data_IF_575037541004
#
_entry.id   IF_575037541004
#
_cell.length_a   1.000
_cell.length_b   1.000
_cell.length_c   1.000
_cell.angle_alpha   90.00
_cell.angle_beta   90.00
_cell.angle_gamma   90.00
#
_symmetry.space_group_name_H-M   'P 1'
#
loop_
_entity.id
_entity.type
_entity.pdbx_description
1 polymer ?
#
# COMPACT_ATOMS: atom_id res chain seq x y z
N UNK A 1 -14.21 1.16 9.62
CA UNK A 1 -14.62 0.75 11.38
C UNK A 1 -13.77 -0.59 11.69
N UNK A 2 -14.27 -0.57 13.20
CA UNK A 2 -13.68 -1.43 13.68
C UNK A 2 -12.27 -1.89 14.06
N UNK A 3 -11.05 -1.06 14.14
CA UNK A 3 -10.04 -1.35 13.97
C UNK A 3 -9.63 -0.82 15.54
N UNK A 4 -8.46 -2.05 16.25
CA UNK A 4 -7.53 -1.52 17.01
C UNK A 4 -6.69 -0.26 17.01
N UNK A 5 -6.15 0.53 17.10
CA UNK A 5 -4.81 1.10 16.86
C UNK A 5 -3.98 1.05 18.16
N UNK A 6 -2.58 1.30 17.32
CA UNK A 6 -1.71 1.66 18.75
C UNK A 6 -0.36 2.31 17.67
N UNK A 7 0.24 3.60 18.08
CA UNK A 7 1.20 3.86 17.42
C UNK A 7 2.75 3.38 17.63
N UNK A 8 3.28 3.22 16.73
CA UNK A 8 4.87 2.65 16.56
C UNK A 8 5.37 3.36 15.89
N UNK A 9 6.85 3.82 16.13
CA UNK A 9 7.83 4.36 15.28
C UNK A 9 8.83 3.31 14.82
N UNK A 10 8.75 3.05 13.54
CA UNK A 10 9.65 1.93 13.13
C UNK A 10 10.90 2.63 13.07
N UNK A 11 11.60 3.56 13.01
CA UNK A 11 12.79 4.32 13.09
C UNK A 11 13.75 4.39 14.70
N UNK A 12 12.30 4.35 15.53
CA UNK A 12 12.90 3.87 16.51
C UNK A 12 13.78 2.60 17.15
N UNK A 13 14.92 2.43 18.14
CA UNK A 13 15.73 1.09 17.91
C UNK A 13 14.75 0.09 18.55
N UNK A 14 13.60 -0.17 18.85
CA UNK A 14 12.97 -1.05 19.21
C UNK A 14 11.57 -1.26 18.49
N UNK A 15 11.19 -0.14 17.42
CA UNK A 15 9.70 0.00 16.54
C UNK A 15 9.46 -1.03 16.35
N UNK A 16 10.71 -1.87 15.42
CA UNK A 16 10.26 -2.86 14.45
C UNK A 16 9.90 -4.03 15.16
N UNK A 17 10.75 -4.46 16.53
CA UNK A 17 10.59 -5.61 17.29
C UNK A 17 8.90 -5.69 18.00
N UNK A 18 8.65 -4.42 18.18
CA UNK A 18 7.16 -4.32 18.15
C UNK A 18 6.10 -4.50 17.18
N UNK A 19 6.18 -4.49 16.38
CA UNK A 19 5.94 -5.19 14.95
C UNK A 19 5.87 -6.25 14.99
N UNK A 20 6.81 -7.18 14.59
CA UNK A 20 7.36 -8.54 14.86
C UNK A 20 6.33 -9.08 15.87
N UNK A 21 6.38 -8.56 16.56
CA UNK A 21 6.08 -9.17 17.95
C UNK A 21 4.62 -9.38 18.16
N UNK A 22 3.62 -8.60 17.13
CA UNK A 22 2.55 -8.39 16.67
C UNK A 22 1.88 -9.49 15.21
N UNK A 23 3.09 -9.73 14.45
CA UNK A 23 3.17 -10.51 13.38
C UNK A 23 2.92 -11.80 13.60
N UNK A 24 3.71 -12.60 14.57
CA UNK A 24 4.14 -13.49 15.26
C UNK A 24 2.93 -13.78 15.29
N UNK A 25 1.81 -13.42 16.21
CA UNK A 25 0.50 -13.73 16.24
C UNK A 25 -0.95 -13.19 15.52
N UNK A 26 -0.12 -12.62 14.18
CA UNK A 26 -1.26 -12.43 13.19
C UNK A 26 -1.36 -13.50 11.58
N UNK A 27 -2.67 -13.30 11.36
CA UNK A 27 -3.16 -14.40 10.50
C UNK A 27 -2.47 -13.33 9.35
N UNK A 28 -2.81 -12.40 8.91
CA UNK A 28 -2.48 -11.59 7.76
C UNK A 28 -1.47 -10.32 8.25
N UNK A 29 -0.51 -9.58 7.62
CA UNK A 29 -0.16 -7.95 7.24
C UNK A 29 -0.49 -8.12 6.05
N UNK A 30 -0.58 -6.16 6.30
CA UNK A 30 -0.97 -5.60 4.59
C UNK A 30 -0.26 -4.32 5.08
N UNK A 31 0.46 -4.27 4.21
CA UNK A 31 1.02 -2.59 4.26
C UNK A 31 1.11 -2.09 2.25
N UNK A 32 1.25 -0.97 2.55
CA UNK A 32 1.35 -0.17 1.19
C UNK A 32 2.24 0.99 1.47
N UNK A 33 3.40 0.70 1.49
CA UNK A 33 4.70 1.78 1.29
C UNK A 33 5.35 0.87 -0.08
N UNK A 34 5.95 2.00 -0.21
CA UNK A 34 6.79 1.96 -1.78
C UNK A 34 8.11 0.66 -1.82
N UNK A 35 8.09 -0.23 -2.75
CA UNK A 35 8.68 -0.93 -2.75
C UNK A 35 10.37 -0.83 -1.86
N UNK A 36 10.76 -1.82 -1.07
CA UNK A 36 12.36 -1.65 -0.04
C UNK A 36 12.08 -1.03 0.82
N UNK A 37 10.58 -0.12 1.25
CA UNK A 37 10.54 0.66 2.35
C UNK A 37 10.38 0.03 3.65
N UNK A 38 9.82 -1.36 3.93
CA UNK A 38 9.24 -2.02 4.45
C UNK A 38 10.64 -2.71 4.84
N UNK A 39 11.27 -3.35 4.38
CA UNK A 39 13.03 -3.80 4.57
C UNK A 39 13.55 -2.96 5.17
N UNK A 40 13.55 -1.51 4.71
CA UNK A 40 14.64 -0.39 5.66
C UNK A 40 14.38 -0.49 6.91
N UNK A 41 12.70 -0.74 7.43
CA UNK A 41 12.40 -0.23 8.31
C UNK A 41 12.39 -1.57 9.37
N UNK A 42 12.92 -3.15 8.72
CA UNK A 42 12.84 -4.28 9.78
C UNK A 42 11.73 -5.27 9.62
N UNK A 43 10.48 -4.71 8.63
CA UNK A 43 9.06 -5.17 9.15
C UNK A 43 8.87 -5.78 7.37
N UNK A 44 10.17 -6.20 7.17
CA UNK A 44 9.77 -6.74 5.53
C UNK A 44 9.39 -7.92 5.86
N UNK A 45 8.75 -8.97 4.22
CA UNK A 45 8.64 -10.29 4.50
C UNK A 45 9.10 -10.98 4.98
N UNK A 46 11.10 -10.74 5.02
CA UNK A 46 12.19 -11.63 5.78
C UNK A 46 11.64 -11.76 6.54
N UNK A 47 11.27 -10.86 7.81
CA UNK A 47 11.60 -10.58 9.16
C UNK A 47 10.47 -11.07 9.49
N UNK A 48 9.41 -10.92 8.93
CA UNK A 48 8.27 -11.44 9.76
C UNK A 48 8.04 -12.66 9.28
N UNK A 49 8.51 -13.17 8.01
CA UNK A 49 8.44 -14.72 7.74
C UNK A 49 9.12 -15.73 8.84
N UNK A 50 10.39 -14.79 9.07
CA UNK A 50 11.24 -15.32 9.84
C UNK A 50 10.94 -15.77 11.48
N UNK A 51 9.85 -14.41 11.71
CA UNK A 51 9.04 -14.75 13.10
C UNK A 51 7.88 -15.77 12.87
N UNK A 52 7.26 -15.77 11.45
CA UNK A 52 5.84 -16.25 12.07
C UNK A 52 5.92 -17.01 10.36
N UNK A 53 6.75 -17.81 10.22
CA UNK A 53 6.17 -18.82 8.54
C UNK A 53 4.83 -18.82 7.77
N UNK A 54 3.74 -19.30 8.89
CA UNK A 54 2.69 -18.43 8.54
C UNK A 54 1.60 -17.76 7.92
N UNK A 55 2.35 -16.28 8.20
CA UNK A 55 2.07 -15.34 7.78
C UNK A 55 1.41 -15.27 6.20
N UNK A 56 0.64 -14.73 6.05
CA UNK A 56 0.02 -13.85 4.79
C UNK A 56 0.31 -12.61 4.60
N UNK A 57 1.48 -12.18 3.80
CA UNK A 57 2.09 -10.94 3.88
C UNK A 57 1.29 -9.93 2.98
N UNK A 58 0.82 -9.21 2.52
CA UNK A 58 0.05 -8.69 1.44
C UNK A 58 0.46 -7.08 1.29
N UNK A 59 1.38 -7.17 0.11
CA UNK A 59 1.66 -5.32 -0.46
C UNK A 59 0.68 -4.66 -1.18
N UNK A 60 0.41 -3.54 -0.69
CA UNK A 60 -0.84 -2.69 -1.60
C UNK A 60 0.12 -1.30 -2.11
N UNK A 61 0.96 -1.52 -3.53
CA UNK A 61 1.60 -0.49 -3.78
C UNK A 61 0.81 0.25 -5.35
N UNK A 62 1.01 1.37 -5.36
CA UNK A 62 0.51 2.19 -6.71
C UNK A 62 0.50 1.55 -7.72
N UNK A 63 2.26 1.32 -8.30
CA UNK A 63 2.71 0.64 -9.37
C UNK A 63 3.04 -0.95 -9.19
N UNK A 64 2.75 -1.49 -8.12
CA UNK A 64 3.38 -2.91 -8.40
C UNK A 64 4.85 -2.40 -7.57
N UNK A 65 5.78 -4.18 -7.29
CA UNK A 65 6.76 -4.21 -6.70
C UNK A 65 7.95 -3.84 -7.57
N UNK A 66 7.48 -3.53 -9.46
CA UNK A 66 8.56 -3.97 -10.34
C UNK A 66 7.93 -3.26 -11.24
N UNK A 67 8.88 -2.58 -12.23
CA UNK A 67 8.29 -1.79 -13.53
C UNK A 67 8.97 -0.45 -13.00
N UNK A 68 8.94 -0.06 -14.19
CA UNK A 68 9.63 1.41 -13.81
C UNK A 68 8.62 2.41 -13.50
N UNK A 69 7.84 2.73 -12.76
CA UNK A 69 6.76 3.12 -12.19
C UNK A 69 6.74 2.63 -10.16
N UNK A 70 7.78 1.91 -10.26
CA UNK A 70 7.66 1.02 -9.08
C UNK A 70 8.04 1.87 -7.52
N UNK A 71 8.88 2.67 -8.48
CA UNK A 71 9.58 3.69 -7.17
C UNK A 71 8.76 5.23 -6.91
N UNK A 72 7.77 4.87 -7.72
CA UNK A 72 6.90 6.82 -7.97
C UNK A 72 5.70 6.60 -7.05
N UNK A 73 5.95 7.72 -6.36
CA UNK A 73 4.36 7.99 -5.71
C UNK A 73 3.15 7.76 -6.26
N UNK A 74 2.14 6.92 -5.64
CA UNK A 74 0.86 6.30 -6.61
C UNK A 74 0.03 6.94 -5.79
N UNK A 75 -1.28 7.61 -6.31
CA UNK A 75 -2.16 7.99 -6.09
C UNK A 75 -2.95 7.99 -7.11
N UNK A 76 -4.33 7.56 -6.15
CA UNK A 76 -5.74 7.59 -7.68
C UNK A 76 -5.83 8.30 -8.45
N UNK A 77 -5.78 9.94 -8.75
CA UNK A 77 -5.74 10.91 -9.68
C UNK A 77 -4.58 10.64 -10.89
N UNK A 78 -3.24 9.98 -9.99
CA UNK A 78 -2.55 9.52 -11.10
C UNK A 78 -2.74 8.19 -11.74
N UNK A 79 -3.36 7.35 -11.39
CA UNK A 79 -3.82 6.14 -11.86
C UNK A 79 -4.66 6.44 -12.94
N UNK A 80 -5.63 7.17 -12.70
CA UNK A 80 -6.70 7.37 -14.07
C UNK A 80 -6.48 8.43 -14.91
N UNK A 81 -5.53 9.54 -14.47
CA UNK A 81 -4.48 9.90 -15.11
C UNK A 81 -4.20 9.08 -16.87
N UNK A 82 -2.80 8.07 -16.21
CA UNK A 82 -1.94 7.42 -16.96
C UNK A 82 -2.94 6.51 -17.85
N UNK A 83 -4.14 5.71 -17.17
CA UNK A 83 -5.06 4.86 -17.56
C UNK A 83 -6.23 5.70 -19.25
N UNK A 84 -5.73 7.12 -19.15
CA UNK A 84 -6.99 7.44 -19.85
C UNK A 84 -8.25 7.80 -19.25
N UNK A 85 -8.75 6.88 -18.21
CA UNK A 85 -10.10 7.23 -17.53
C UNK A 85 -10.40 8.44 -16.92
N UNK A 86 -9.57 9.32 -16.55
CA UNK A 86 -9.64 10.59 -16.47
C UNK A 86 -10.15 11.96 -17.40
N UNK A 87 -9.56 11.58 -18.48
CA UNK A 87 -10.02 12.09 -19.81
C UNK A 87 -11.90 11.96 -20.23
N UNK A 88 -12.40 10.60 -20.22
CA UNK A 88 -13.42 10.59 -19.76
C UNK A 88 -14.56 11.09 -19.02
N UNK A 89 -13.71 11.67 -18.09
CA UNK A 89 -14.64 12.29 -17.23
C UNK A 89 -14.94 14.16 -17.26
N UNK A 90 -16.25 14.65 -17.45
CA UNK A 90 -16.28 15.71 -17.84
C UNK A 90 -16.69 16.39 -19.38
N UNK A 91 -16.58 17.57 -19.49
CA UNK A 91 -16.72 17.88 -21.05
C UNK A 91 -15.88 17.80 -21.95
N UNK A 92 -16.33 17.22 -22.97
CA UNK A 92 -15.26 17.42 -24.31
C UNK A 92 -14.59 18.67 -24.79
N UNK A 93 -14.03 19.68 -24.54
CA UNK A 93 -13.14 20.80 -24.25
C UNK A 93 -12.90 21.42 -23.50
N UNK A 94 -13.20 20.59 -22.34
CA UNK A 94 -12.39 21.19 -20.55
C UNK A 94 -11.75 20.76 -20.12
N UNK A 95 -11.04 20.69 -19.20
CA UNK A 95 -9.69 20.01 -18.76
C UNK A 95 -10.75 19.30 -17.84
N UNK A 96 -10.18 17.94 -17.70
CA UNK A 96 -10.86 16.44 -16.88
C UNK A 96 -11.29 16.59 -15.49
N UNK A 97 -12.63 16.84 -15.31
CA UNK A 97 -12.84 17.24 -13.68
C UNK A 97 -11.97 16.05 -12.92
N UNK A 98 -11.78 16.37 -11.71
CA UNK A 98 -11.24 15.61 -10.62
C UNK A 98 -12.58 14.71 -10.10
N UNK A 99 -12.38 13.39 -10.21
CA UNK A 99 -13.69 12.41 -9.68
C UNK A 99 -13.65 12.74 -8.39
N UNK A 100 -14.34 11.85 -7.62
CA UNK A 100 -14.35 10.97 -5.95
C UNK A 100 -13.33 9.49 -6.60
N UNK A 101 -12.60 9.65 -5.56
CA UNK A 101 -11.57 8.27 -5.78
C UNK A 101 -12.51 6.80 -5.70
N UNK A 102 -12.86 6.68 -6.69
CA UNK A 102 -14.02 5.71 -6.55
C UNK A 102 -13.15 4.29 -7.75
N UNK A 103 -12.36 5.10 -8.07
CA UNK A 103 -11.82 4.20 -9.01
C UNK A 103 -10.13 3.60 -8.88
N UNK A 104 -9.55 4.58 -8.67
CA UNK A 104 -8.29 4.02 -8.72
C UNK A 104 -8.25 3.38 -6.99
N UNK A 105 -8.33 4.61 -5.82
CA UNK A 105 -8.62 4.30 -4.44
C UNK A 105 -8.98 2.22 -4.46
N UNK A 106 -10.58 3.20 -4.50
CA UNK A 106 -11.51 1.89 -3.52
C UNK A 106 -11.43 0.93 -4.75
N UNK A 107 -11.52 0.96 -6.10
CA UNK A 107 -11.92 -0.34 -7.34
C UNK A 107 -10.63 -1.17 -6.97
N UNK A 108 -9.37 -0.29 -7.22
CA UNK A 108 -8.32 -1.15 -6.90
C UNK A 108 -7.80 -1.62 -5.22
N UNK A 109 -8.01 -0.88 -4.71
CA UNK A 109 -8.00 -1.87 -3.09
C UNK A 109 -9.06 -2.76 -3.14
N UNK A 110 -10.19 -2.88 -3.43
CA UNK A 110 -11.11 -4.33 -3.54
C UNK A 110 -10.99 -5.49 -4.67
N UNK A 111 -9.78 -5.10 -5.74
CA UNK A 111 -10.14 -6.25 -6.56
C UNK A 111 -8.58 -7.12 -6.31
N UNK A 112 -8.08 -6.75 -5.13
CA UNK A 112 -6.64 -7.67 -4.77
C UNK A 112 -6.93 -8.22 -2.99
N UNK A 113 -8.04 -8.58 -2.65
CA UNK A 113 -8.16 -8.28 -1.24
C UNK A 113 -9.81 -9.21 -1.15
#
# INVERSE_FOLDING_TARGET
RNKRSVVVDLKAPDGPARVLDLAERADVLIEGYRPGVAERLGVGPGDCHARNPRLVYGRMTGWGQEGPLAQRAGHDIGYIALTGTLGMIGGPDEPPAVPANLLGDYAGGSLYL
#
